data_IF_922674400596
#
_entry.id   IF_922674400596
#
_cell.length_a   1.000
_cell.length_b   1.000
_cell.length_c   1.000
_cell.angle_alpha   90.00
_cell.angle_beta   90.00
_cell.angle_gamma   90.00
#
_symmetry.space_group_name_H-M   'P 1'
#
loop_
_entity.id
_entity.type
_entity.pdbx_description
1 polymer ?
#
# COMPACT_ATOMS: atom_id res chain seq x y z
N UNK A 1 3.15 -2.50 -4.28
CA UNK A 1 2.87 -3.00 -3.06
C UNK A 1 1.62 -4.30 -3.15
N UNK A 2 0.14 -3.43 -3.75
CA UNK A 2 -1.16 -4.02 -3.95
C UNK A 2 -1.30 -5.31 -5.03
N UNK A 3 0.01 -4.36 -6.11
CA UNK A 3 -0.49 -5.32 -7.25
C UNK A 3 -0.02 -6.84 -6.36
N UNK A 4 1.23 -7.01 -6.00
CA UNK A 4 1.76 -8.46 -5.23
C UNK A 4 0.86 -8.66 -4.26
N UNK A 5 0.05 -8.49 -3.77
CA UNK A 5 -0.77 -8.88 -2.64
C UNK A 5 -2.11 -9.48 -3.79
N UNK A 6 -2.39 -8.71 -4.48
CA UNK A 6 -3.64 -9.19 -5.61
C UNK A 6 -3.35 -10.62 -6.14
N UNK A 7 -2.03 -10.35 -6.84
CA UNK A 7 -1.59 -11.53 -7.67
C UNK A 7 -1.54 -13.08 -6.87
N UNK A 8 -0.89 -12.24 -4.93
CA UNK A 8 -0.66 -13.75 -4.49
C UNK A 8 -2.28 -14.25 -4.07
N UNK A 9 -3.31 -13.27 -4.13
CA UNK A 9 -4.72 -13.88 -3.44
C UNK A 9 -5.07 -14.76 -5.05
N UNK A 10 -4.67 -14.54 -6.64
CA UNK A 10 -5.05 -15.31 -7.41
C UNK A 10 -4.54 -16.85 -7.30
N UNK A 11 -3.09 -16.33 -7.16
CA UNK A 11 -2.00 -17.46 -8.07
C UNK A 11 -2.03 -18.60 -6.48
N UNK A 12 -1.94 -17.95 -5.29
CA UNK A 12 -1.48 -18.47 -4.05
C UNK A 12 0.17 -18.79 -4.50
N UNK A 13 1.03 -18.32 -5.17
CA UNK A 13 2.19 -18.11 -5.34
C UNK A 13 2.50 -17.36 -4.14
N UNK A 14 3.97 -18.48 -3.40
CA UNK A 14 4.55 -17.82 -1.96
C UNK A 14 5.58 -16.29 -2.44
N UNK A 15 6.23 -16.51 -3.73
CA UNK A 15 6.80 -15.42 -4.41
C UNK A 15 6.09 -13.77 -4.13
N UNK A 16 4.43 -14.21 -4.68
CA UNK A 16 4.02 -12.77 -4.74
C UNK A 16 4.31 -12.15 -2.73
N UNK A 17 3.38 -12.91 -1.93
CA UNK A 17 3.30 -12.63 -0.73
C UNK A 17 4.79 -12.37 -0.14
N UNK A 18 6.11 -12.91 -0.64
CA UNK A 18 7.37 -12.35 -0.23
C UNK A 18 7.81 -10.80 -0.80
N UNK A 19 7.41 -10.79 -1.96
CA UNK A 19 7.64 -9.49 -2.85
C UNK A 19 6.78 -7.97 -2.04
N UNK A 20 5.33 -8.54 -1.92
CA UNK A 20 5.02 -7.76 -0.75
C UNK A 20 5.22 -7.68 0.72
N UNK A 21 5.57 -8.35 1.37
CA UNK A 21 6.10 -8.14 2.75
C UNK A 21 7.75 -7.45 2.80
N UNK A 22 8.54 -7.94 1.91
CA UNK A 22 9.57 -7.15 1.55
C UNK A 22 9.62 -5.46 0.92
N UNK A 23 8.30 -5.51 0.19
CA UNK A 23 8.06 -3.66 -0.10
C UNK A 23 7.38 -3.06 0.88
N UNK A 24 6.41 -3.89 2.20
CA UNK A 24 6.23 -3.15 3.49
C UNK A 24 7.25 -3.30 4.34
N UNK A 25 8.50 -3.84 4.34
CA UNK A 25 9.33 -3.69 5.34
C UNK A 25 9.77 -2.17 4.85
N UNK A 26 10.87 -2.24 3.56
CA UNK A 26 11.30 -1.01 2.83
C UNK A 26 10.41 0.07 2.92
N UNK A 27 9.42 -0.04 2.92
CA UNK A 27 8.33 1.09 3.32
C UNK A 27 8.37 1.56 4.83
N UNK A 28 7.90 0.66 5.68
CA UNK A 28 8.16 0.95 7.17
C UNK A 28 9.69 1.52 7.53
N UNK A 29 10.36 0.83 6.90
CA UNK A 29 12.10 1.66 7.58
C UNK A 29 12.24 2.62 6.68
N UNK A 30 11.50 2.95 5.37
CA UNK A 30 11.70 4.06 5.13
C UNK A 30 10.79 5.41 5.73
N UNK A 31 10.24 5.33 6.53
CA UNK A 31 9.14 6.08 7.02
C UNK A 31 10.28 6.91 8.20
N UNK A 32 9.95 8.37 7.77
CA UNK A 32 10.38 9.46 8.58
C UNK A 32 9.04 9.54 9.88
N UNK A 33 9.70 10.11 10.95
CA UNK A 33 9.06 10.15 12.21
C UNK A 33 9.20 11.72 12.55
N UNK A 34 8.20 12.48 12.60
CA UNK A 34 8.21 13.53 13.65
C UNK A 34 7.02 14.43 14.16
N UNK A 35 6.92 14.53 15.51
CA UNK A 35 6.09 14.97 16.36
C UNK A 35 4.62 14.24 16.36
N UNK A 36 4.91 13.03 16.41
CA UNK A 36 3.94 12.15 16.28
C UNK A 36 3.17 11.91 14.87
N UNK A 37 3.63 12.48 13.64
CA UNK A 37 3.63 11.90 12.69
C UNK A 37 4.45 11.00 11.79
N UNK A 38 3.83 10.14 11.23
CA UNK A 38 4.53 9.18 10.14
C UNK A 38 4.89 10.22 8.88
N UNK A 39 5.72 10.04 7.70
CA UNK A 39 5.49 10.81 6.66
C UNK A 39 7.01 9.63 5.62
N UNK A 40 6.32 10.17 4.29
CA UNK A 40 7.28 9.75 3.69
C UNK A 40 7.96 10.60 2.37
N UNK A 41 8.99 11.17 3.01
CA UNK A 41 9.85 11.51 1.81
C UNK A 41 9.39 11.07 0.12
N UNK A 42 9.31 11.55 -1.24
CA UNK A 42 10.02 11.36 -2.17
C UNK A 42 10.26 12.40 -3.42
N UNK A 43 11.29 11.83 -4.46
CA UNK A 43 11.40 12.57 -5.52
C UNK A 43 10.31 12.10 -6.60
N UNK A 44 8.94 12.47 -6.50
CA UNK A 44 8.10 11.94 -7.63
C UNK A 44 8.33 12.11 -8.77
N UNK A 45 8.36 13.38 -9.16
CA UNK A 45 8.87 14.36 -10.45
C UNK A 45 10.65 13.60 -10.50
N UNK A 46 10.74 12.55 -11.57
CA UNK A 46 11.60 12.16 -11.79
C UNK A 46 13.00 13.27 -12.70
N UNK A 47 11.97 14.41 -13.52
CA UNK A 47 12.79 14.99 -14.46
C UNK A 47 13.33 16.27 -13.21
N UNK A 48 13.15 16.18 -12.18
CA UNK A 48 13.53 17.25 -11.44
C UNK A 48 13.58 16.72 -9.84
N UNK A 49 14.69 15.83 -10.09
CA UNK A 49 15.04 14.68 -8.81
C UNK A 49 15.37 15.41 -7.48
N UNK A 50 15.60 16.71 -7.61
CA UNK A 50 15.86 17.24 -5.94
C UNK A 50 14.73 17.79 -5.36
N UNK A 51 13.19 17.75 -6.10
CA UNK A 51 12.39 18.60 -5.84
C UNK A 51 11.64 17.18 -4.89
N UNK A 52 12.59 17.03 -3.98
CA UNK A 52 11.68 16.52 -2.33
C UNK A 52 10.39 16.59 -2.25
N UNK A 53 9.20 16.08 -2.01
CA UNK A 53 7.84 16.66 -1.66
C UNK A 53 7.21 15.25 -0.43
N UNK A 54 6.48 15.40 0.23
CA UNK A 54 5.74 14.98 1.07
C UNK A 54 3.90 14.60 0.78
N UNK A 55 4.07 13.48 -0.38
CA UNK A 55 2.79 13.58 -1.04
C UNK A 55 1.47 13.13 0.12
N UNK A 56 0.60 13.36 0.47
CA UNK A 56 -0.25 13.24 1.65
C UNK A 56 -1.97 12.26 0.72
N UNK A 57 -1.93 12.61 -0.89
CA UNK A 57 -2.69 11.92 -1.60
C UNK A 57 -2.52 9.76 -1.56
N UNK A 58 -3.95 9.35 -1.90
CA UNK A 58 -3.61 7.77 -1.48
C UNK A 58 -3.27 7.15 -2.88
N UNK A 59 -3.08 8.27 -4.21
CA UNK A 59 -2.32 7.70 -5.17
C UNK A 59 -0.82 7.70 -5.62
N UNK A 60 -0.13 8.80 -4.49
CA UNK A 60 0.83 9.27 -4.39
C UNK A 60 1.65 9.66 -3.24
N UNK A 61 0.97 9.02 -2.08
CA UNK A 61 1.35 9.21 -1.07
C UNK A 61 1.06 8.61 0.10
N UNK A 62 1.29 9.60 1.44
CA UNK A 62 0.51 8.81 2.91
C UNK A 62 -0.13 8.27 2.73
N UNK A 63 -1.42 8.37 2.53
CA UNK A 63 -2.95 7.71 2.87
C UNK A 63 -2.29 6.52 1.80
N UNK A 64 -1.56 6.61 0.37
CA UNK A 64 -1.80 5.36 -0.49
C UNK A 64 -0.98 4.08 0.43
N UNK A 65 0.18 4.84 1.15
CA UNK A 65 1.00 3.98 1.61
C UNK A 65 0.90 3.17 2.89
N UNK A 66 -0.58 4.42 3.81
CA UNK A 66 -0.80 3.16 5.04
C UNK A 66 -1.58 2.57 4.79
N UNK A 67 -2.61 2.46 3.87
CA UNK A 67 -3.63 2.36 3.16
C UNK A 67 -2.58 0.40 2.20
N UNK A 68 -2.16 0.48 1.96
CA UNK A 68 -1.22 -0.63 1.45
C UNK A 68 -0.68 -1.36 2.19
N UNK A 69 0.11 -0.60 3.57
CA UNK A 69 0.29 -1.61 4.66
C UNK A 69 -0.73 -2.45 5.73
N UNK A 70 -1.91 -1.10 5.82
CA UNK A 70 -2.84 -2.49 6.83
C UNK A 70 -3.50 -3.49 5.71
N UNK A 71 -3.56 -3.18 4.91
CA UNK A 71 -3.96 -4.40 3.48
C UNK A 71 -2.65 -5.38 3.56
N UNK A 72 -1.99 -5.00 3.67
CA UNK A 72 -1.31 -6.25 4.06
C UNK A 72 -0.67 -7.27 5.24
N UNK A 73 -1.34 -6.48 6.59
CA UNK A 73 -1.28 -6.51 7.87
C UNK A 73 -2.49 -7.57 7.73
N UNK A 74 -3.95 -7.33 7.44
CA UNK A 74 -4.95 -7.66 6.78
C UNK A 74 -4.98 -9.17 6.39
N UNK A 75 -3.79 -9.18 4.98
CA UNK A 75 -3.75 -10.31 4.87
C UNK A 75 -2.79 -11.36 5.40
N UNK A 76 -2.06 -10.86 6.30
CA UNK A 76 -1.07 -11.60 7.04
C UNK A 76 -1.50 -12.48 8.68
N UNK A 77 -3.00 -11.43 9.02
CA UNK A 77 -3.75 -12.07 9.79
C UNK A 77 -4.71 -13.02 9.26
N UNK A 78 -4.61 -13.51 8.29
CA UNK A 78 -5.63 -13.80 7.21
C UNK A 78 -7.04 -13.48 7.25
N UNK A 79 -7.41 -12.07 7.30
CA UNK A 79 -8.64 -11.56 7.67
C UNK A 79 -8.38 -10.47 6.46
N UNK A 80 -7.90 -11.06 5.10
CA UNK A 80 -7.99 -9.60 4.56
C UNK A 80 -8.92 -8.81 3.58
N UNK A 81 -8.95 -7.42 3.80
CA UNK A 81 -9.85 -6.85 3.40
C UNK A 81 -9.44 -5.52 2.71
N UNK A 82 -9.84 -5.23 1.48
CA UNK A 82 -9.13 -4.40 0.39
C UNK A 82 -10.02 -2.91 0.85
N UNK A 83 -9.39 -2.20 0.17
CA UNK A 83 -9.80 -0.81 0.58
C UNK A 83 -10.87 -0.83 -0.39
N UNK A 84 -11.64 0.00 -0.45
CA UNK A 84 -13.32 0.33 -1.28
C UNK A 84 -13.38 1.74 -1.26
N UNK A 85 -13.59 2.37 -2.24
CA UNK A 85 -14.02 3.81 -2.70
C UNK A 85 -15.31 3.93 -2.93
N UNK A 86 -15.83 4.99 -2.67
CA UNK A 86 -17.08 5.49 -2.61
C UNK A 86 -18.13 5.51 -3.74
N UNK A 87 -16.69 5.25 -5.18
CA UNK A 87 -17.26 5.27 -6.38
C UNK A 87 -16.76 3.42 -6.84
N UNK A 88 -16.68 2.77 -6.20
CA UNK A 88 -16.63 1.18 -6.19
C UNK A 88 -17.42 0.77 -6.65
N UNK A 89 -17.20 0.04 -8.02
CA UNK A 89 -19.00 -0.33 -8.76
C UNK A 89 -19.13 -1.42 -8.46
N UNK A 90 -18.13 -2.22 -7.96
CA UNK A 90 -19.06 -3.91 -7.64
C UNK A 90 -19.28 -3.69 -6.32
N UNK A 91 -19.88 -5.15 -6.14
CA UNK A 91 -20.88 -5.19 -5.09
C UNK A 91 -20.37 -5.80 -3.92
N UNK A 92 -20.43 -5.58 -2.74
CA UNK A 92 -20.09 -5.95 -1.28
C UNK A 92 -19.79 -7.66 -1.56
N UNK A 93 -21.13 -8.48 -1.61
CA UNK A 93 -21.01 -9.87 -2.10
C UNK A 93 -21.50 -10.06 -3.24
N UNK A 94 -21.07 -11.00 -4.03
CA UNK A 94 -21.68 -11.62 -4.91
C UNK A 94 -23.18 -11.86 -4.17
N UNK A 95 -24.07 -11.89 -4.70
CA UNK A 95 -25.63 -12.40 -4.49
C UNK A 95 -25.34 -13.71 -4.80
N UNK A 96 -25.74 -14.77 -3.88
CA UNK A 96 -26.60 -16.30 -4.44
C UNK A 96 -27.73 -15.82 -4.77
#
# INVERSE_FOLDING_TARGET
>A
MQLFIGAYLITQEEKYLRLAEDTGNILVERAKKANGKVFWEQAFERKVPDNITIGIGYYDGEAGIAASLLQLDSLLKGNFQAVRFVDDPFPESLVD
#
